data_IF_776950057921
#
_entry.id   IF_776950057921
#
_cell.length_a   1.000
_cell.length_b   1.000
_cell.length_c   1.000
_cell.angle_alpha   90.00
_cell.angle_beta   90.00
_cell.angle_gamma   90.00
#
_symmetry.space_group_name_H-M   'P 1'
#
loop_
_entity.id
_entity.type
_entity.pdbx_description
1 polymer ?
#
# COMPACT_ATOMS: atom_id res chain seq x y z
N UNK A 1 -0.88 10.54 0.64
CA UNK A 1 0.21 9.70 0.10
C UNK A 1 1.15 10.73 -0.63
N UNK A 2 0.71 11.43 -1.97
CA UNK A 2 1.42 12.25 -2.88
C UNK A 2 2.27 12.89 -2.42
N UNK A 3 2.08 13.68 -1.23
CA UNK A 3 2.90 14.68 -0.93
C UNK A 3 3.75 13.98 0.66
N UNK A 4 3.14 13.01 0.91
CA UNK A 4 4.19 11.76 1.95
C UNK A 4 5.37 11.51 1.20
N UNK A 5 5.15 10.79 0.25
CA UNK A 5 5.81 9.83 -0.77
C UNK A 5 7.00 11.07 -0.85
N UNK A 6 6.75 12.19 -1.53
CA UNK A 6 7.77 13.40 -1.77
C UNK A 6 8.14 14.07 -0.52
N UNK A 7 7.68 13.74 0.45
CA UNK A 7 8.34 14.98 2.13
C UNK A 7 9.25 13.81 2.50
N UNK A 8 8.65 12.60 2.45
CA UNK A 8 9.00 11.59 3.48
C UNK A 8 9.74 10.18 2.91
N UNK A 9 9.76 9.94 2.06
CA UNK A 9 10.66 9.00 0.72
C UNK A 9 11.43 9.93 -0.11
N UNK A 10 11.29 11.12 -0.07
CA UNK A 10 12.07 11.96 -1.48
C UNK A 10 11.66 11.46 -2.47
N UNK A 11 10.67 10.72 -2.77
CA UNK A 11 10.20 10.73 -4.65
C UNK A 11 9.62 11.93 -5.57
N UNK A 12 10.48 12.42 -5.82
CA UNK A 12 10.35 13.64 -6.68
C UNK A 12 8.93 13.65 -7.33
N UNK A 13 8.89 12.43 -8.49
CA UNK A 13 7.29 12.26 -9.03
C UNK A 13 6.74 10.86 -9.33
N UNK A 14 6.21 10.99 -7.49
CA UNK A 14 5.70 9.87 -7.27
C UNK A 14 4.54 8.83 -8.56
N UNK A 15 4.74 7.93 -8.61
CA UNK A 15 3.59 7.35 -9.67
C UNK A 15 2.76 5.97 -8.82
N UNK A 16 1.55 6.23 -8.46
CA UNK A 16 0.86 5.87 -7.81
C UNK A 16 0.09 5.18 -8.54
N UNK A 17 -0.27 3.48 -8.50
CA UNK A 17 -1.59 2.62 -8.77
C UNK A 17 -2.55 2.92 -7.80
N UNK A 18 -3.30 2.51 -8.42
CA UNK A 18 -4.82 2.53 -7.54
C UNK A 18 -5.48 0.98 -8.11
N UNK A 19 -5.78 -0.02 -7.27
CA UNK A 19 -6.44 -1.11 -7.49
C UNK A 19 -8.03 -1.04 -7.18
N UNK A 20 -8.42 -2.12 -8.00
CA UNK A 20 -10.20 -1.96 -8.44
C UNK A 20 -10.79 -2.35 -7.18
N UNK A 21 -11.83 -1.99 -6.62
CA UNK A 21 -12.81 -2.73 -5.61
C UNK A 21 -13.31 -4.08 -5.55
N UNK A 22 -13.77 -4.46 -6.94
CA UNK A 22 -14.32 -5.64 -7.69
C UNK A 22 -13.26 -6.50 -8.20
N UNK A 23 -13.73 -7.93 -8.43
CA UNK A 23 -12.70 -8.85 -9.03
C UNK A 23 -12.57 -8.25 -10.52
N UNK A 24 -11.15 -8.18 -11.52
CA UNK A 24 -11.43 -7.76 -12.47
C UNK A 24 -11.69 -6.59 -12.79
N UNK A 25 -11.61 -5.56 -11.70
CA UNK A 25 -11.66 -4.08 -12.09
C UNK A 25 -13.11 -3.73 -12.24
N UNK A 26 -14.55 -4.72 -11.82
CA UNK A 26 -15.66 -4.93 -12.03
C UNK A 26 -15.83 -5.42 -13.25
N UNK A 27 -15.05 -5.49 -14.16
CA UNK A 27 -15.63 -6.25 -15.87
C UNK A 27 -16.41 -5.69 -16.35
N UNK A 28 -16.43 -4.11 -16.73
CA UNK A 28 -16.75 -3.57 -17.53
C UNK A 28 -18.38 -3.08 -16.63
N UNK A 29 -18.62 -3.51 -15.08
CA UNK A 29 -19.60 -2.85 -14.87
C UNK A 29 -20.61 -4.10 -14.34
N UNK A 30 -20.05 -5.42 -14.70
CA UNK A 30 -20.65 -7.01 -14.73
C UNK A 30 -20.29 -7.34 -13.25
N UNK A 31 -19.05 -6.95 -12.91
CA UNK A 31 -18.71 -7.51 -11.36
C UNK A 31 -18.85 -6.46 -10.27
N UNK A 32 -19.65 -5.48 -10.54
CA UNK A 32 -20.39 -4.26 -9.61
C UNK A 32 -19.53 -3.37 -10.67
N UNK A 33 -20.00 -1.80 -9.67
CA UNK A 33 -20.31 -0.29 -10.99
C UNK A 33 -19.15 0.65 -10.27
N UNK A 34 -18.59 -0.03 -9.45
CA UNK A 34 -18.01 1.02 -7.90
C UNK A 34 -17.32 1.88 -8.72
N UNK A 35 -15.90 0.58 -9.39
CA UNK A 35 -15.00 1.14 -10.36
C UNK A 35 -15.39 2.29 -11.53
N UNK A 36 -16.76 2.41 -12.49
CA UNK A 36 -16.94 2.99 -13.46
C UNK A 36 -17.43 4.56 -12.28
N UNK A 37 -18.18 4.66 -11.60
CA UNK A 37 -19.00 5.85 -10.71
C UNK A 37 -18.29 6.00 -9.77
N UNK A 38 -17.88 5.57 -8.81
CA UNK A 38 -16.71 6.08 -8.12
C UNK A 38 -15.10 6.25 -8.92
N UNK A 39 -14.54 5.03 -8.54
CA UNK A 39 -13.00 4.91 -8.51
C UNK A 39 -12.65 5.81 -9.34
N UNK A 40 -13.03 5.71 -10.76
CA UNK A 40 -12.73 6.14 -11.80
C UNK A 40 -12.49 7.63 -12.43
N UNK A 41 -13.45 8.20 -11.62
CA UNK A 41 -14.05 9.54 -11.62
C UNK A 41 -13.16 10.24 -10.85
N UNK A 42 -12.87 9.33 -9.71
CA UNK A 42 -11.60 10.49 -8.53
C UNK A 42 -10.31 10.25 -9.67
N UNK A 43 -9.98 9.16 -9.84
CA UNK A 43 -8.68 9.08 -10.32
C UNK A 43 -8.55 10.07 -11.72
N UNK A 44 -9.57 10.15 -12.62
CA UNK A 44 -9.52 11.37 -13.50
C UNK A 44 -9.13 12.79 -12.90
N UNK A 45 -9.99 13.02 -12.04
CA UNK A 45 -9.73 14.64 -11.25
C UNK A 45 -8.23 14.20 -10.66
N UNK A 46 -7.74 13.99 -9.79
CA UNK A 46 -6.66 13.12 -9.16
C UNK A 46 -5.37 13.57 -10.75
N UNK A 47 -5.98 13.10 -11.55
CA UNK A 47 -5.08 13.08 -13.08
C UNK A 47 -4.56 14.76 -13.48
N UNK A 48 -5.79 15.22 -13.45
CA UNK A 48 -5.86 17.22 -13.59
C UNK A 48 -5.32 18.09 -12.74
N UNK A 49 -4.90 17.42 -11.29
CA UNK A 49 -4.07 18.18 -10.62
C UNK A 49 -2.45 17.69 -11.14
N UNK A 50 -2.26 17.03 -11.98
CA UNK A 50 -0.78 16.63 -12.00
C UNK A 50 -0.60 15.60 -11.54
N UNK A 51 -0.71 14.84 -10.39
CA UNK A 51 -0.36 13.94 -9.59
C UNK A 51 -0.32 12.44 -10.65
N UNK A 52 0.81 11.81 -11.03
CA UNK A 52 0.78 10.95 -11.46
C UNK A 52 0.13 9.21 -10.85
N UNK A 53 -0.98 9.66 -11.07
CA UNK A 53 -1.98 8.34 -10.89
C UNK A 53 -2.42 7.15 -11.98
N UNK A 54 -2.57 6.12 -12.07
CA UNK A 54 -2.98 5.07 -12.42
C UNK A 54 -3.91 4.17 -11.85
N UNK A 55 -5.21 3.39 -12.81
CA UNK A 55 -6.00 2.42 -12.26
C UNK A 55 -7.21 2.68 -12.86
N UNK A 56 -8.03 1.86 -12.34
CA UNK A 56 -8.15 0.95 -11.38
C UNK A 56 -7.28 -0.07 -11.98
N UNK A 57 -6.52 -1.02 -11.33
CA UNK A 57 -5.64 -2.24 -11.67
C UNK A 57 -6.23 -3.05 -11.25
N UNK A 58 -6.61 -4.16 -12.06
CA UNK A 58 -7.34 -5.28 -11.78
C UNK A 58 -6.44 -6.14 -10.36
N UNK A 59 -7.05 -6.62 -9.37
CA UNK A 59 -6.49 -7.08 -7.75
C UNK A 59 -5.30 -7.25 -8.36
N UNK A 60 -5.55 -8.95 -8.61
CA UNK A 60 -5.27 -10.22 -8.93
C UNK A 60 -3.95 -10.09 -9.67
N UNK A 61 -3.95 -8.70 -10.57
CA UNK A 61 -2.43 -8.80 -11.47
C UNK A 61 -1.65 -7.82 -11.00
N UNK A 62 -2.42 -6.68 -10.14
CA UNK A 62 -2.15 -5.55 -9.69
C UNK A 62 -0.64 -5.22 -8.73
N UNK A 63 0.13 -6.58 -8.32
CA UNK A 63 1.51 -6.93 -7.81
C UNK A 63 1.99 -7.90 -8.34
N UNK A 64 2.27 -7.85 -10.33
CA UNK A 64 2.51 -8.04 -10.66
C UNK A 64 3.92 -7.89 -10.88
N UNK A 65 5.69 -8.35 -11.20
CA UNK A 65 6.64 -7.57 -10.56
C UNK A 65 7.23 -6.46 -11.43
N UNK A 66 6.23 -6.23 -13.11
CA UNK A 66 6.74 -4.94 -13.87
C UNK A 66 6.14 -4.11 -13.00
N UNK A 67 4.47 -4.23 -12.41
CA UNK A 67 4.13 -2.96 -11.86
C UNK A 67 5.05 -3.16 -10.28
N UNK A 68 5.60 -3.73 -9.77
CA UNK A 68 6.17 -3.16 -8.33
C UNK A 68 7.63 -2.69 -8.72
N UNK A 69 8.16 -2.29 -10.22
CA UNK A 69 9.17 -1.93 -10.52
C UNK A 69 8.70 -0.47 -11.07
N UNK A 70 7.34 -0.57 -11.21
CA UNK A 70 6.88 0.79 -12.15
C UNK A 70 6.50 1.61 -11.17
N UNK A 71 5.72 1.49 -10.25
CA UNK A 71 4.93 2.28 -9.23
C UNK A 71 5.74 2.17 -7.86
N UNK A 72 5.63 3.46 -7.71
CA UNK A 72 6.52 3.73 -6.07
C UNK A 72 5.19 3.04 -4.87
N UNK A 73 4.01 3.36 -5.27
CA UNK A 73 3.03 3.13 -4.22
C UNK A 73 1.20 2.54 -4.61
N UNK A 74 1.02 1.65 -4.02
CA UNK A 74 -0.03 1.00 -4.53
C UNK A 74 -1.09 1.36 -3.41
N UNK A 75 -2.10 2.07 -3.72
CA UNK A 75 -3.51 2.13 -2.92
C UNK A 75 -4.53 1.30 -3.35
N UNK A 76 -5.01 0.62 -2.19
CA UNK A 76 -5.85 -0.68 -2.40
C UNK A 76 -7.02 -0.21 -1.79
N UNK A 77 -7.98 -0.48 -1.72
CA UNK A 77 -9.46 -0.22 -1.24
C UNK A 77 -9.83 -0.77 0.14
N UNK A 78 -9.55 -1.70 0.45
CA UNK A 78 -9.45 -2.33 1.70
C UNK A 78 -8.46 -3.12 1.92
N UNK A 79 -7.83 -3.25 3.43
CA UNK A 79 -7.05 -3.96 4.18
C UNK A 79 -6.62 -5.40 3.77
N UNK A 80 -7.16 -6.63 3.06
CA UNK A 80 -6.20 -7.69 3.21
C UNK A 80 -5.94 -7.47 1.31
N UNK A 81 -6.81 -6.77 1.08
CA UNK A 81 -5.78 -6.52 -0.89
C UNK A 81 -4.55 -5.69 -0.71
N UNK A 82 -4.36 -4.92 0.60
CA UNK A 82 -2.67 -4.66 0.40
C UNK A 82 -1.86 -5.11 1.25
N UNK A 83 -2.51 -6.36 1.71
CA UNK A 83 -1.57 -7.11 3.05
C UNK A 83 -1.21 -8.50 2.74
N UNK A 84 -2.25 -9.05 1.73
CA UNK A 84 -1.98 -10.19 1.29
C UNK A 84 -0.47 -10.40 0.45
N UNK A 85 -0.85 -9.66 -0.86
CA UNK A 85 0.50 -9.70 -1.25
C UNK A 85 2.04 -8.93 -0.85
N UNK A 86 2.20 -7.60 0.27
CA UNK A 86 3.10 -7.43 0.67
C UNK A 86 3.14 -7.98 1.91
N UNK A 87 2.67 -8.81 2.76
CA UNK A 87 3.31 -10.25 3.41
C UNK A 87 3.77 -11.59 2.75
N UNK A 88 3.39 -11.41 1.38
CA UNK A 88 3.74 -12.34 0.78
C UNK A 88 5.16 -12.23 0.23
N UNK A 89 4.99 -10.80 0.02
CA UNK A 89 6.61 -10.31 -0.71
C UNK A 89 7.62 -10.56 0.24
N UNK A 90 7.24 -9.83 1.48
CA UNK A 90 8.41 -9.65 2.92
C UNK A 90 7.40 -9.49 3.80
N UNK A 91 7.26 -10.67 4.86
CA UNK A 91 6.61 -10.66 5.39
C UNK A 91 7.28 -10.31 6.77
N UNK A 92 9.28 -10.49 6.85
CA UNK A 92 9.62 -10.41 8.24
C UNK A 92 9.88 -8.57 8.30
N UNK A 93 10.14 -8.24 7.02
CA UNK A 93 10.47 -6.88 6.92
C UNK A 93 9.53 -5.43 6.92
N UNK A 94 8.29 -6.35 6.65
CA UNK A 94 6.75 -5.38 6.81
C UNK A 94 6.70 -4.40 7.82
N UNK A 95 6.26 -3.42 7.51
CA UNK A 95 6.17 -2.00 8.84
C UNK A 95 5.04 -1.21 8.34
N UNK A 96 3.79 -1.21 9.70
CA UNK A 96 3.38 -0.08 9.67
C UNK A 96 3.59 1.57 9.59
N UNK A 97 3.75 2.35 8.53
CA UNK A 97 4.05 3.93 8.52
C UNK A 97 2.78 4.33 8.47
N UNK A 98 2.82 5.22 9.57
CA UNK A 98 0.95 6.14 9.49
C UNK A 98 1.58 7.80 8.90
N UNK A 99 0.77 7.68 7.68
CA UNK A 99 1.28 9.14 7.00
C UNK A 99 0.33 10.48 7.60
N UNK A 100 0.82 11.69 7.65
CA UNK A 100 0.00 12.28 7.48
C UNK A 100 -0.16 12.96 8.83
N UNK A 101 0.80 12.73 9.71
CA UNK A 101 0.85 12.86 11.40
C UNK A 101 2.12 13.98 10.90
N UNK A 102 2.05 15.16 12.25
CA UNK A 102 3.26 15.98 12.02
C UNK A 102 4.44 15.59 12.66
N UNK A 103 4.42 14.12 13.42
CA UNK A 103 5.84 13.86 13.73
C UNK A 103 5.79 12.25 12.95
N UNK A 104 6.41 11.11 13.13
CA UNK A 104 7.06 9.88 12.27
C UNK A 104 6.36 8.78 13.30
N UNK A 105 5.59 8.03 12.96
CA UNK A 105 5.00 7.14 13.63
C UNK A 105 5.03 5.55 12.98
N UNK A 106 5.88 4.54 13.24
CA UNK A 106 6.08 3.41 12.67
C UNK A 106 5.73 2.17 13.81
N UNK A 107 5.23 1.54 13.38
CA UNK A 107 5.16 0.03 14.08
C UNK A 107 5.56 -0.99 13.32
N UNK A 108 5.88 -2.40 14.00
CA UNK A 108 5.62 -3.69 13.63
C UNK A 108 4.69 -4.09 12.43
N UNK A 109 4.34 -4.67 12.02
CA UNK A 109 2.78 -5.32 11.25
C UNK A 109 2.66 -6.61 11.17
N UNK A 110 2.93 -7.30 12.93
CA UNK A 110 2.64 -8.72 12.73
C UNK A 110 1.74 -8.34 13.67
N UNK A 111 0.96 -9.96 13.72
CA UNK A 111 0.09 -10.36 14.59
C UNK A 111 0.03 -10.32 15.88
N UNK A 112 -0.84 -11.12 17.04
CA UNK A 112 -1.20 -10.64 18.40
C UNK A 112 0.45 -12.24 18.92
N UNK A 113 0.48 -13.36 17.91
CA UNK A 113 1.15 -14.10 18.09
C UNK A 113 1.06 -14.80 19.30
N UNK A 114 0.19 -15.11 19.72
CA UNK A 114 -0.39 -15.60 21.06
C UNK A 114 0.04 -17.36 20.83
N UNK A 115 0.07 -18.08 19.81
CA UNK A 115 0.66 -19.06 19.47
C UNK A 115 1.82 -19.32 19.79
N UNK A 116 3.03 -18.55 19.97
CA UNK A 116 4.44 -17.90 20.83
C UNK A 116 4.26 -17.70 21.69
N UNK A 117 3.24 -17.27 22.25
CA UNK A 117 3.29 -16.75 24.01
C UNK A 117 3.80 -17.34 24.64
N UNK A 118 4.26 -17.36 25.83
CA UNK A 118 5.61 -17.33 26.69
C UNK A 118 6.39 -18.53 26.29
N UNK A 119 6.99 -18.44 24.62
CA UNK A 119 8.17 -19.21 24.10
C UNK A 119 9.06 -18.66 24.16
N UNK A 120 9.35 -17.38 24.15
CA UNK A 120 10.39 -15.84 23.64
C UNK A 120 10.97 -16.76 22.59
N UNK A 121 10.58 -16.77 21.37
CA UNK A 121 11.03 -17.49 20.10
C UNK A 121 10.48 -16.23 19.07
N UNK A 122 9.84 -15.16 19.16
CA UNK A 122 9.59 -14.12 18.72
C UNK A 122 10.52 -13.01 17.76
N UNK A 123 10.32 -13.29 16.10
CA UNK A 123 11.01 -12.71 15.78
C UNK A 123 11.10 -11.34 15.35
N UNK A 124 12.10 -10.51 15.67
CA UNK A 124 12.25 -8.94 16.22
C UNK A 124 12.42 -8.35 14.96
N UNK A 125 13.05 -8.71 13.68
CA UNK A 125 12.68 -8.00 12.56
C UNK A 125 12.07 -6.67 11.80
N UNK A 126 11.12 -6.92 12.33
CA UNK A 126 9.70 -6.34 11.84
C UNK A 126 9.66 -5.35 13.12
N UNK A 127 10.40 -5.14 14.42
CA UNK A 127 10.47 -3.97 15.39
C UNK A 127 11.60 -3.11 14.91
N UNK A 128 12.41 -3.88 14.32
CA UNK A 128 14.09 -3.46 14.25
C UNK A 128 13.86 -2.52 13.08
N UNK A 129 13.44 -2.85 11.84
CA UNK A 129 12.72 -2.52 10.89
C UNK A 129 12.28 -1.41 10.95
N UNK A 130 10.89 -1.49 11.86
CA UNK A 130 10.58 0.18 12.26
C UNK A 130 11.07 1.29 12.97
N UNK A 131 11.64 0.58 14.10
CA UNK A 131 13.36 2.01 14.62
C UNK A 131 13.47 2.03 13.51
N UNK A 132 14.43 1.49 12.72
CA UNK A 132 15.39 1.95 11.64
C UNK A 132 14.88 3.03 10.47
N UNK A 133 13.33 2.99 10.24
CA UNK A 133 12.99 3.38 9.39
C UNK A 133 12.33 4.75 9.97
N UNK A 134 12.12 5.21 11.61
CA UNK A 134 11.45 6.00 12.36
C UNK A 134 13.05 6.96 12.09
N UNK A 135 13.87 6.25 12.20
CA UNK A 135 15.53 7.47 12.54
C UNK A 135 16.11 7.91 11.40
N UNK A 136 15.81 7.43 10.08
CA UNK A 136 15.76 7.90 8.95
C UNK A 136 14.97 8.85 8.10
N UNK A 137 14.06 8.97 8.91
CA UNK A 137 12.87 10.35 8.30
C UNK A 137 12.76 11.75 8.93
#
# INVERSE_FOLDING_TARGET
LNNSLKKNFDIKKPKIAVTGLNPHSGDGGLLGNEEQKIILPVIKKIKKSGISISGPLSPDSAFQQKNLKFFDAFLCMYHDQALIPVKTIDFENTINYTLGLSFVRTSPDHGTGYDIANKFTANETSLITAINYATKI
#
